data_IF_586420275780
#
_entry.id   IF_586420275780
#
_cell.length_a   1.000
_cell.length_b   1.000
_cell.length_c   1.000
_cell.angle_alpha   90.00
_cell.angle_beta   90.00
_cell.angle_gamma   90.00
#
_symmetry.space_group_name_H-M   'P 1'
#
loop_
_entity.id
_entity.type
_entity.pdbx_description
1 polymer ?
#
# COMPACT_ATOMS: atom_id res chain seq x y z
N UNK A 1 19.32 -13.40 -0.26
CA UNK A 1 19.43 -12.20 -0.90
C UNK A 1 17.89 -12.03 -1.44
N UNK A 2 17.45 -11.07 -1.04
CA UNK A 2 16.35 -10.77 -1.84
C UNK A 2 16.76 -9.59 -3.40
N UNK A 3 16.07 -9.91 -4.92
CA UNK A 3 16.63 -9.34 -5.68
C UNK A 3 15.48 -8.39 -6.14
N UNK A 4 15.90 -6.86 -6.32
CA UNK A 4 14.77 -6.16 -7.11
C UNK A 4 14.78 -5.99 -8.63
N UNK A 5 14.11 -6.19 -9.50
CA UNK A 5 14.37 -5.95 -10.36
C UNK A 5 13.10 -5.04 -10.98
N UNK A 6 14.02 -4.11 -11.54
CA UNK A 6 12.85 -2.80 -12.14
C UNK A 6 14.20 -1.89 -12.97
N UNK A 7 12.96 -1.37 -14.16
CA UNK A 7 13.12 -0.68 -15.29
C UNK A 7 14.96 0.48 -14.79
N UNK A 8 15.86 0.54 -15.11
CA UNK A 8 16.87 1.39 -14.63
C UNK A 8 16.51 2.60 -14.87
N UNK A 9 15.64 3.29 -15.37
CA UNK A 9 15.11 4.86 -15.50
C UNK A 9 14.16 5.03 -13.94
N UNK A 10 13.68 3.95 -13.39
CA UNK A 10 12.79 4.34 -12.65
C UNK A 10 12.74 3.34 -10.91
N UNK A 11 12.62 4.83 -9.89
CA UNK A 11 13.08 3.82 -8.45
C UNK A 11 11.66 2.92 -8.27
N UNK A 12 12.47 1.45 -7.88
CA UNK A 12 11.42 0.85 -7.44
C UNK A 12 11.15 0.90 -5.77
N UNK A 13 9.85 0.99 -5.70
CA UNK A 13 9.55 1.15 -3.66
C UNK A 13 9.27 -0.13 -3.10
N UNK A 14 9.78 -0.57 -2.25
CA UNK A 14 9.14 -1.72 -1.35
C UNK A 14 9.40 -1.42 0.00
N UNK A 15 8.08 -1.05 0.63
CA UNK A 15 7.46 -0.67 1.86
C UNK A 15 7.33 -2.32 2.84
N UNK A 16 8.29 -2.20 3.89
CA UNK A 16 7.79 -3.25 4.64
C UNK A 16 7.43 -3.29 6.19
N UNK A 17 6.78 -3.15 6.75
CA UNK A 17 6.66 -3.53 8.04
C UNK A 17 7.16 -3.29 8.64
N UNK A 18 7.08 -3.87 10.37
CA UNK A 18 7.88 -3.98 11.65
C UNK A 18 7.83 -6.10 11.58
N UNK A 19 8.75 -6.50 12.14
CA UNK A 19 8.96 -8.06 12.36
C UNK A 19 8.54 -8.81 11.01
N UNK A 20 8.95 -8.37 9.24
CA UNK A 20 8.73 -9.16 8.36
C UNK A 20 9.82 -10.39 8.54
N UNK A 21 9.87 -11.68 8.00
CA UNK A 21 10.35 -12.65 7.71
C UNK A 21 10.55 -13.18 6.67
N UNK A 22 11.88 -12.45 5.49
CA UNK A 22 12.34 -12.73 4.46
C UNK A 22 12.75 -13.99 4.39
N UNK A 23 12.52 -15.21 3.06
CA UNK A 23 13.53 -16.20 3.43
C UNK A 23 14.78 -15.98 2.31
N UNK A 24 15.41 -16.61 1.60
CA UNK A 24 16.67 -16.37 0.49
C UNK A 24 15.74 -16.68 -0.46
N UNK A 25 16.51 -15.39 -1.84
CA UNK A 25 16.02 -16.21 -3.38
C UNK A 25 14.54 -15.06 -3.47
N UNK A 26 14.42 -14.10 -2.67
CA UNK A 26 12.96 -13.29 -3.46
C UNK A 26 13.43 -12.79 -3.97
N UNK A 27 12.08 -12.26 -5.08
CA UNK A 27 12.63 -11.47 -6.26
C UNK A 27 11.34 -10.40 -6.27
N UNK A 28 11.57 -9.39 -6.64
CA UNK A 28 10.39 -8.21 -6.93
C UNK A 28 10.44 -7.63 -7.80
N UNK A 29 9.65 -7.97 -8.64
CA UNK A 29 9.48 -7.39 -10.08
C UNK A 29 8.34 -6.13 -10.09
N UNK A 30 9.13 -4.80 -10.30
CA UNK A 30 8.16 -4.00 -10.02
C UNK A 30 8.69 -2.99 -11.47
N UNK A 31 7.62 -2.67 -12.32
CA UNK A 31 7.73 -1.63 -13.17
C UNK A 31 8.18 -2.20 -14.30
N UNK A 32 8.30 -3.89 -14.62
CA UNK A 32 8.51 -4.33 -15.43
C UNK A 32 7.65 -5.09 -16.42
N UNK A 33 6.86 -4.37 -17.45
CA UNK A 33 5.99 -4.65 -18.19
C UNK A 33 6.05 -4.36 -19.50
N UNK A 34 5.67 -4.96 -20.17
CA UNK A 34 5.68 -4.94 -22.00
C UNK A 34 4.18 -4.63 -22.00
N UNK A 35 4.03 -3.78 -23.03
CA UNK A 35 2.44 -3.63 -23.36
C UNK A 35 1.86 -4.28 -24.15
N UNK A 36 0.79 -5.38 -23.80
CA UNK A 36 0.00 -6.21 -24.82
C UNK A 36 -0.81 -5.69 -25.81
N UNK A 37 -1.32 -4.12 -25.39
CA UNK A 37 -2.16 -3.85 -26.39
C UNK A 37 -1.32 -3.80 -27.40
N UNK A 38 -0.24 -3.51 -28.11
CA UNK A 38 0.26 -2.99 -29.59
C UNK A 38 0.42 -4.53 -30.12
N UNK A 39 0.83 -4.50 -31.81
CA UNK A 39 1.03 -5.35 -31.93
C UNK A 39 1.93 -5.81 -32.11
N UNK A 40 3.40 -5.65 -31.50
CA UNK A 40 4.22 -6.16 -30.64
C UNK A 40 4.64 -5.67 -29.33
N UNK A 41 5.22 -6.80 -28.52
CA UNK A 41 5.79 -6.60 -27.38
C UNK A 41 7.24 -6.33 -27.46
N UNK A 42 7.89 -6.17 -28.48
CA UNK A 42 8.94 -6.62 -29.24
C UNK A 42 9.71 -4.85 -28.58
N UNK A 43 10.82 -4.68 -27.62
CA UNK A 43 11.70 -3.66 -27.22
C UNK A 43 11.93 -2.79 -28.86
N UNK A 44 12.34 -3.56 -29.58
CA UNK A 44 12.34 -2.69 -30.80
C UNK A 44 11.42 -1.53 -31.47
N UNK A 45 10.21 -1.95 -31.01
CA UNK A 45 9.19 -0.69 -31.90
C UNK A 45 8.83 0.12 -30.87
N UNK A 46 9.35 0.03 -29.62
CA UNK A 46 9.41 1.19 -28.41
C UNK A 46 10.45 1.93 -28.75
N UNK A 47 11.44 1.62 -28.80
CA UNK A 47 12.80 2.23 -29.05
C UNK A 47 12.55 3.12 -30.33
N UNK A 48 12.20 3.05 -31.48
CA UNK A 48 11.87 3.12 -32.64
C UNK A 48 10.38 4.47 -32.36
N UNK A 49 9.38 4.29 -31.81
CA UNK A 49 8.54 5.42 -31.63
C UNK A 49 8.91 6.66 -30.29
N UNK A 50 9.78 5.39 -29.23
CA UNK A 50 9.76 6.70 -28.50
C UNK A 50 11.24 7.77 -28.83
N UNK A 51 11.96 7.36 -29.67
CA UNK A 51 12.86 8.34 -30.51
C UNK A 51 12.65 9.14 -31.07
N UNK A 52 11.50 9.01 -31.77
CA UNK A 52 10.49 9.65 -32.41
C UNK A 52 9.05 11.26 -31.98
N UNK A 53 8.69 10.24 -30.92
CA UNK A 53 7.34 10.94 -30.03
C UNK A 53 7.94 10.62 -28.75
N UNK A 54 8.50 11.34 -27.65
CA UNK A 54 8.74 11.39 -26.54
C UNK A 54 7.51 11.88 -25.75
N UNK A 55 6.38 12.41 -26.52
CA UNK A 55 5.23 12.67 -25.75
C UNK A 55 4.50 10.91 -25.21
N UNK A 56 4.45 10.60 -26.68
CA UNK A 56 3.80 9.10 -26.23
C UNK A 56 4.10 7.88 -24.74
N UNK A 57 5.77 8.48 -24.38
CA UNK A 57 6.09 7.30 -23.87
C UNK A 57 5.42 7.54 -22.32
N UNK A 58 5.20 8.83 -21.71
CA UNK A 58 4.86 9.16 -20.45
C UNK A 58 3.11 8.33 -20.14
N UNK A 59 2.31 8.48 -21.14
CA UNK A 59 1.13 7.78 -20.56
C UNK A 59 0.97 6.57 -20.78
N UNK A 60 1.78 5.66 -21.46
CA UNK A 60 1.99 4.27 -22.01
C UNK A 60 2.27 3.83 -20.54
N UNK A 61 3.37 4.27 -20.18
CA UNK A 61 4.45 3.66 -19.12
C UNK A 61 3.54 3.77 -17.85
N UNK A 62 2.79 4.78 -17.26
CA UNK A 62 2.52 4.64 -16.44
C UNK A 62 1.21 4.31 -15.81
N UNK A 63 0.49 4.13 -17.14
CA UNK A 63 -1.01 3.06 -16.80
C UNK A 63 -0.34 1.80 -16.54
N UNK A 64 0.74 0.84 -16.49
CA UNK A 64 0.63 -0.47 -16.89
C UNK A 64 1.98 -1.05 -15.70
N UNK A 65 2.26 0.19 -15.32
CA UNK A 65 3.91 -0.11 -14.79
C UNK A 65 3.74 0.34 -13.10
N UNK A 66 3.75 -0.84 -12.34
CA UNK A 66 3.21 -0.48 -10.57
C UNK A 66 4.83 -0.85 -9.78
N UNK A 67 4.99 0.53 -9.36
CA UNK A 67 6.71 0.14 -9.23
C UNK A 67 6.71 0.04 -7.57
N UNK A 68 5.46 0.09 -6.67
CA UNK A 68 5.72 -0.15 -5.30
C UNK A 68 4.75 -1.26 -4.98
N UNK A 69 5.52 -1.98 -4.15
CA UNK A 69 5.25 -3.38 -3.09
C UNK A 69 4.70 -2.94 -1.70
N UNK A 70 3.87 -3.37 -0.87
CA UNK A 70 3.44 -2.73 0.36
C UNK A 70 3.51 -4.00 1.05
N UNK A 71 4.61 -4.51 2.39
CA UNK A 71 4.32 -5.49 2.80
C UNK A 71 4.16 -5.08 4.27
N UNK A 72 3.32 -5.09 5.00
CA UNK A 72 2.47 -5.15 6.53
C UNK A 72 3.46 -5.28 7.30
N UNK A 73 3.20 -6.02 8.55
CA UNK A 73 3.86 -6.15 10.12
C UNK A 73 3.68 -7.74 10.18
N UNK A 74 4.75 -8.27 10.56
CA UNK A 74 4.45 -9.82 10.97
C UNK A 74 4.47 -10.77 9.88
N UNK A 75 4.73 -10.57 8.69
CA UNK A 75 4.44 -10.83 7.36
C UNK A 75 5.98 -11.89 7.25
N UNK A 76 5.52 -13.12 6.58
CA UNK A 76 6.36 -14.41 6.16
C UNK A 76 6.85 -14.61 4.53
N UNK A 77 7.81 -14.45 4.20
CA UNK A 77 7.95 -14.92 2.52
C UNK A 77 8.70 -15.96 2.60
N UNK A 78 7.80 -16.41 1.76
CA UNK A 78 9.18 -18.27 1.62
C UNK A 78 10.29 -17.86 0.56
N UNK A 79 11.02 -18.81 0.39
CA UNK A 79 12.12 -19.22 -0.27
C UNK A 79 11.29 -18.75 -1.83
N UNK A 80 12.12 -18.52 -2.96
CA UNK A 80 11.93 -17.90 -4.00
C UNK A 80 10.77 -17.69 -4.41
N UNK A 81 9.56 -16.86 -3.48
CA UNK A 81 8.83 -16.29 -3.86
C UNK A 81 9.07 -14.90 -4.86
N UNK A 82 8.11 -15.11 -5.66
CA UNK A 82 8.14 -13.96 -6.78
C UNK A 82 6.83 -12.89 -6.72
N UNK A 83 7.13 -11.95 -6.14
CA UNK A 83 6.11 -10.84 -6.03
C UNK A 83 6.07 -9.91 -7.04
N UNK A 84 4.84 -9.26 -7.74
CA UNK A 84 4.81 -8.25 -8.32
C UNK A 84 3.96 -6.63 -8.42
N UNK A 85 4.85 -5.79 -8.67
CA UNK A 85 4.62 -4.96 -8.65
C UNK A 85 3.27 -4.44 -8.31
N UNK A 86 2.95 -3.49 -7.13
CA UNK A 86 1.70 -2.87 -6.92
C UNK A 86 0.86 -3.86 -6.45
N UNK A 87 1.59 -4.66 -5.55
CA UNK A 87 0.89 -5.62 -4.52
C UNK A 87 0.92 -4.95 -3.15
N UNK A 88 -0.04 -5.34 -2.64
CA UNK A 88 -0.09 -5.20 -1.08
C UNK A 88 -0.41 -6.38 -0.26
N UNK A 89 0.52 -6.81 0.74
CA UNK A 89 0.53 -7.96 1.43
C UNK A 89 0.69 -7.74 3.00
N UNK A 90 -1.02 -8.44 3.36
CA UNK A 90 -1.58 -7.68 5.17
C UNK A 90 -1.21 -8.33 5.73
N UNK A 91 -1.04 -7.57 7.22
CA UNK A 91 0.04 -7.98 8.35
C UNK A 91 -0.80 -9.45 8.76
N UNK A 92 0.58 -9.97 9.18
CA UNK A 92 0.36 -11.69 9.45
C UNK A 92 0.04 -12.02 8.53
N UNK A 93 0.40 -11.80 7.01
CA UNK A 93 0.10 -12.51 5.72
C UNK A 93 1.38 -13.63 5.83
N UNK A 94 0.95 -15.15 4.99
CA UNK A 94 2.10 -15.86 4.53
C UNK A 94 1.83 -16.06 3.10
N UNK A 95 3.18 -15.61 2.40
CA UNK A 95 3.48 -16.58 1.28
C UNK A 95 4.51 -17.22 0.99
N UNK A 96 3.65 -18.87 0.61
CA UNK A 96 4.37 -20.04 0.34
C UNK A 96 5.65 -20.23 -0.14
N UNK A 97 6.87 -21.22 -0.08
CA UNK A 97 7.71 -21.17 -1.25
C UNK A 97 7.16 -21.19 -2.69
N UNK A 98 8.02 -20.56 -3.46
CA UNK A 98 8.33 -20.55 -5.03
C UNK A 98 6.56 -19.88 -5.57
N UNK A 99 6.51 -18.97 -4.71
CA UNK A 99 4.54 -18.54 -4.98
C UNK A 99 5.01 -17.12 -6.11
N UNK A 100 3.78 -17.18 -6.73
CA UNK A 100 4.02 -15.94 -8.05
C UNK A 100 2.91 -15.31 -7.04
N UNK A 101 3.30 -13.87 -6.00
CA UNK A 101 2.43 -13.25 -5.71
C UNK A 101 1.63 -12.28 -6.58
N UNK A 102 0.53 -12.24 -7.87
CA UNK A 102 0.27 -11.48 -8.63
C UNK A 102 -1.09 -10.18 -8.11
N UNK A 103 -1.64 -10.89 -6.71
CA UNK A 103 -2.30 -9.46 -5.97
C UNK A 103 -2.55 -9.45 -4.63
N UNK A 104 -3.30 -8.76 -4.09
CA UNK A 104 -3.11 -8.35 -2.74
C UNK A 104 -3.64 -9.39 -2.14
N UNK A 105 -2.83 -9.46 -0.43
CA UNK A 105 -3.12 -10.60 0.23
C UNK A 105 -3.80 -10.02 1.97
N UNK A 106 -4.74 -10.62 1.87
CA UNK A 106 -5.51 -10.01 3.09
C UNK A 106 -4.57 -10.23 4.01
N UNK A 107 -4.94 -9.47 5.26
CA UNK A 107 -4.47 -10.04 6.47
C UNK A 107 -4.77 -11.15 6.95
N UNK A 108 -3.35 -11.72 7.72
CA UNK A 108 -3.14 -13.04 8.41
C UNK A 108 -3.93 -14.54 7.15
N UNK A 109 -3.70 -14.07 5.53
CA UNK A 109 -4.10 -14.88 4.57
C UNK A 109 -2.86 -15.58 4.44
N UNK A 110 -2.82 -16.92 4.26
CA UNK A 110 -1.75 -17.48 3.90
C UNK A 110 -2.30 -18.05 1.80
N UNK A 111 -1.15 -18.08 1.17
CA UNK A 111 -0.64 -18.22 -0.04
C UNK A 111 -0.18 -19.28 -0.39
N UNK A 112 -0.57 -19.61 -1.91
CA UNK A 112 0.19 -20.69 -1.93
C UNK A 112 0.21 -20.81 -3.85
N UNK A 113 1.07 -20.59 -4.84
CA UNK A 113 0.76 -21.21 -5.78
C UNK A 113 1.50 -20.11 -6.79
N UNK A 114 0.82 -20.78 -8.47
CA UNK A 114 1.32 -19.97 -9.26
C UNK A 114 0.24 -19.52 -10.37
N UNK A 115 -0.44 -19.05 -10.51
CA UNK A 115 -0.29 -17.79 -9.42
C UNK A 115 -1.06 -18.14 -7.93
N UNK A 116 -0.30 -17.26 -6.93
CA UNK A 116 -0.67 -17.36 -5.75
C UNK A 116 -2.01 -16.88 -5.40
N UNK A 117 -2.68 -18.08 -3.96
CA UNK A 117 -3.91 -17.72 -4.13
C UNK A 117 -4.57 -18.01 -2.65
N UNK A 118 -4.91 -17.49 -1.71
CA UNK A 118 -5.22 -17.81 -0.56
C UNK A 118 -6.09 -19.10 -0.44
N UNK A 119 -5.18 -20.28 0.50
CA UNK A 119 -5.29 -21.56 0.82
C UNK A 119 -5.95 -21.38 2.17
N UNK A 120 -5.52 -21.03 2.84
CA UNK A 120 -6.23 -20.50 4.68
C UNK A 120 -6.19 -19.44 4.91
N UNK A 121 -6.46 -19.02 5.98
CA UNK A 121 -5.82 -17.97 7.43
C UNK A 121 -5.24 -18.53 8.42
N UNK A 122 -4.65 -18.09 8.65
CA UNK A 122 -3.74 -18.12 10.00
C UNK A 122 -4.93 -18.63 10.83
N UNK A 123 -5.88 -17.80 11.50
CA UNK A 123 -6.76 -17.39 12.43
C UNK A 123 -8.10 -17.29 12.17
N UNK A 124 -9.24 -17.64 13.03
CA UNK A 124 -10.73 -17.17 12.33
C UNK A 124 -10.59 -15.84 12.36
N UNK A 125 -11.63 -15.37 11.82
CA UNK A 125 -11.89 -13.99 11.43
C UNK A 125 -12.00 -12.79 12.87
N UNK A 126 -12.40 -13.84 13.99
CA UNK A 126 -12.73 -13.01 15.11
C UNK A 126 -11.09 -12.51 15.50
N UNK A 127 -10.52 -13.71 16.30
CA UNK A 127 -8.86 -13.36 16.05
C UNK A 127 -8.37 -12.72 15.61
N UNK A 128 -8.56 -12.92 14.20
CA UNK A 128 -7.90 -11.78 12.86
C UNK A 128 -7.96 -10.66 13.44
N UNK A 129 -9.47 -10.33 13.89
CA UNK A 129 -9.60 -8.49 13.59
C UNK A 129 -9.46 -8.46 15.32
N UNK A 130 -9.51 -9.27 16.49
CA UNK A 130 -8.88 -8.88 17.89
C UNK A 130 -7.09 -8.42 17.70
N UNK A 131 -6.34 -9.34 16.67
CA UNK A 131 -4.99 -9.34 17.05
C UNK A 131 -4.89 -8.10 15.71
N UNK A 132 -5.83 -7.40 14.73
CA UNK A 132 -5.47 -6.20 14.01
C UNK A 132 -5.46 -5.28 15.31
N UNK A 133 -6.75 -5.31 16.10
CA UNK A 133 -6.93 -4.04 16.77
C UNK A 133 -5.86 -3.97 17.96
N UNK A 134 -5.22 -4.77 18.62
CA UNK A 134 -3.92 -5.05 19.46
C UNK A 134 -2.81 -4.33 18.84
N UNK A 135 -2.40 -4.55 17.56
CA UNK A 135 -1.46 -4.05 16.81
C UNK A 135 0.12 -4.05 17.21
N UNK A 136 0.26 -5.37 18.11
CA UNK A 136 1.26 -5.73 19.18
C UNK A 136 2.36 -5.74 18.39
N UNK A 137 2.85 -5.15 17.11
CA UNK A 137 3.91 -4.79 16.42
C UNK A 137 4.41 -3.13 16.59
N UNK A 138 3.43 -2.50 17.20
CA UNK A 138 3.93 -1.36 17.73
C UNK A 138 4.39 -1.19 19.01
N UNK A 139 4.07 -2.14 20.12
CA UNK A 139 4.62 -1.94 21.20
C UNK A 139 6.07 -1.77 21.14
N UNK A 140 6.55 -0.99 22.48
CA UNK A 140 8.13 -1.06 22.88
C UNK A 140 8.73 -2.50 23.11
N UNK A 141 9.93 -2.20 21.66
CA UNK A 141 10.83 -3.76 21.73
C UNK A 141 10.68 -4.65 23.64
N UNK A 142 11.24 -4.15 24.34
CA UNK A 142 11.18 -4.43 25.76
C UNK A 142 9.67 -5.12 25.55
N UNK A 143 8.41 -4.48 25.52
CA UNK A 143 7.46 -5.56 25.82
C UNK A 143 6.77 -6.31 25.24
N UNK A 144 7.50 -6.28 23.62
CA UNK A 144 7.30 -7.84 22.83
C UNK A 144 8.33 -8.64 23.15
N UNK A 145 9.30 -8.66 23.33
CA UNK A 145 10.44 -9.70 24.49
C UNK A 145 9.81 -9.55 25.96
N UNK A 146 9.31 -9.13 26.17
CA UNK A 146 8.62 -9.81 27.79
C UNK A 146 7.35 -10.83 28.04
N UNK A 147 6.47 -10.28 26.62
CA UNK A 147 5.12 -11.41 26.16
C UNK A 147 5.22 -12.23 25.43
N UNK A 148 6.63 -12.07 24.50
CA UNK A 148 6.76 -13.48 24.18
C UNK A 148 6.02 -14.35 24.34
N UNK A 149 6.47 -15.34 25.42
CA UNK A 149 5.66 -16.53 25.98
C UNK A 149 4.29 -16.46 25.95
N UNK A 150 3.38 -15.44 26.30
CA UNK A 150 1.84 -14.77 26.07
C UNK A 150 1.61 -15.59 24.74
N UNK A 151 2.60 -14.72 23.41
CA UNK A 151 2.12 -15.13 22.20
C UNK A 151 2.19 -16.45 21.58
N UNK A 152 2.23 -17.36 22.52
CA UNK A 152 2.49 -18.72 22.56
C UNK A 152 0.99 -19.00 22.38
N UNK A 153 0.02 -18.66 22.78
CA UNK A 153 -1.30 -18.95 23.30
C UNK A 153 -2.52 -17.95 22.30
N UNK A 154 -2.45 -17.89 21.31
CA UNK A 154 -3.30 -16.88 20.92
C UNK A 154 -4.37 -16.51 20.80
N UNK A 155 -5.32 -17.62 21.82
CA UNK A 155 -6.66 -17.02 21.89
C UNK A 155 -6.55 -16.46 23.46
N UNK A 156 -5.48 -16.66 24.37
CA UNK A 156 -5.38 -15.86 25.45
C UNK A 156 -4.76 -14.93 25.18
N UNK A 157 -4.26 -14.77 24.58
CA UNK A 157 -3.31 -13.52 24.16
C UNK A 157 -4.53 -12.53 23.51
N UNK A 158 -5.73 -12.85 22.65
CA UNK A 158 -6.01 -11.74 22.04
C UNK A 158 -7.34 -11.45 23.07
N UNK A 159 -7.85 -12.44 24.26
CA UNK A 159 -8.83 -12.41 24.91
C UNK A 159 -7.96 -10.92 25.91
N UNK A 160 -6.30 -11.17 26.34
CA UNK A 160 -5.77 -10.58 27.59
C UNK A 160 -5.95 -9.43 26.96
N UNK A 161 -5.53 -9.05 25.56
CA UNK A 161 -5.21 -7.75 25.25
C UNK A 161 -5.91 -6.85 24.15
N UNK A 162 -6.82 -7.21 23.92
CA UNK A 162 -7.86 -7.03 23.04
C UNK A 162 -9.26 -6.24 23.76
N UNK A 163 -9.00 -5.00 24.27
CA UNK A 163 -9.79 -4.25 25.07
C UNK A 163 -10.71 -3.86 24.81
N UNK A 164 -11.28 -4.12 23.33
CA UNK A 164 -11.85 -3.39 22.43
C UNK A 164 -10.86 -2.10 21.77
N UNK A 165 -11.47 -1.40 20.80
CA UNK A 165 -10.56 -0.25 20.26
C UNK A 165 -11.48 0.63 20.98
N UNK A 166 -10.39 1.33 22.02
CA UNK A 166 -10.01 2.29 22.69
C UNK A 166 -9.22 3.22 21.37
N UNK A 167 -10.38 3.21 20.27
CA UNK A 167 -10.23 4.18 19.11
C UNK A 167 -9.15 5.28 19.84
N UNK A 168 -7.98 5.49 19.69
CA UNK A 168 -7.05 6.62 19.98
C UNK A 168 -7.22 6.81 18.42
N UNK A 169 -8.26 6.94 17.59
CA UNK A 169 -8.52 7.41 16.44
C UNK A 169 -7.54 8.97 16.06
N UNK A 170 -6.60 8.94 15.50
CA UNK A 170 -6.17 10.21 15.46
C UNK A 170 -7.42 10.96 14.57
N UNK A 171 -7.16 12.79 14.48
CA UNK A 171 -8.26 13.26 14.07
C UNK A 171 -8.60 12.53 11.92
N UNK A 172 -7.47 12.29 11.68
CA UNK A 172 -7.72 11.30 10.36
C UNK A 172 -8.71 10.18 10.70
N UNK A 173 -8.53 9.40 11.38
CA UNK A 173 -9.38 8.08 11.36
C UNK A 173 -10.95 8.37 11.88
N UNK A 174 -11.47 9.78 12.84
CA UNK A 174 -12.58 10.10 13.14
C UNK A 174 -12.85 10.76 12.14
N UNK A 175 -12.85 11.64 11.10
CA UNK A 175 -12.97 12.12 9.47
C UNK A 175 -13.31 11.11 8.89
N UNK A 176 -12.37 10.45 8.25
CA UNK A 176 -12.56 8.99 7.84
C UNK A 176 -14.05 7.99 8.06
N UNK A 177 -14.17 7.64 9.21
CA UNK A 177 -15.25 7.18 10.14
C UNK A 177 -16.18 7.83 9.99
N UNK A 178 -16.35 9.18 9.93
CA UNK A 178 -17.34 10.27 10.13
C UNK A 178 -17.69 9.93 8.55
N UNK A 179 -16.60 10.39 7.00
CA UNK A 179 -17.46 10.14 5.78
C UNK A 179 -17.62 8.99 5.19
N UNK A 180 -17.53 7.51 5.85
CA UNK A 180 -18.04 6.54 5.77
C UNK A 180 -19.67 6.16 6.49
N UNK A 181 -19.69 6.72 7.71
CA UNK A 181 -21.27 6.78 8.27
C UNK A 181 -21.76 7.89 7.26
N UNK A 182 -21.75 8.80 6.92
CA UNK A 182 -22.27 9.86 5.91
C UNK A 182 -22.31 9.39 4.39
N UNK A 183 -21.61 7.97 4.21
CA UNK A 183 -22.27 7.82 2.80
C UNK A 183 -21.55 7.98 1.93
N UNK A 184 -20.37 8.85 2.30
CA UNK A 184 -19.32 9.21 1.90
C UNK A 184 -18.71 7.86 0.77
N UNK A 185 -17.86 8.41 -0.76
CA UNK A 185 -17.22 7.74 -1.65
C UNK A 185 -15.56 8.51 -1.29
N UNK A 186 -14.69 7.12 -0.53
CA UNK A 186 -13.34 7.75 -0.45
C UNK A 186 -12.80 7.23 -1.24
N UNK A 187 -12.10 8.27 -1.86
CA UNK A 187 -10.61 7.85 -2.77
C UNK A 187 -9.85 8.16 -1.71
N UNK A 188 -8.34 6.72 -1.59
CA UNK A 188 -6.98 6.57 -1.44
C UNK A 188 -6.23 6.48 -2.06
N UNK A 189 -4.96 7.61 -1.91
CA UNK A 189 -4.21 8.06 -2.46
C UNK A 189 -2.82 7.80 -1.59
N UNK A 190 -1.92 6.97 -2.13
CA UNK A 190 -0.65 6.57 -1.66
C UNK A 190 0.28 8.23 -2.53
N UNK A 191 0.77 9.01 -1.82
CA UNK A 191 1.37 9.88 -2.22
C UNK A 191 2.63 9.21 -2.90
N UNK A 192 3.12 9.03 -4.24
CA UNK A 192 4.80 8.68 -4.07
C UNK A 192 5.29 10.09 -5.35
N UNK A 193 6.17 10.85 -4.90
CA UNK A 193 6.91 11.65 -5.06
C UNK A 193 8.64 11.59 -5.42
N UNK A 194 8.94 10.24 -5.54
CA UNK A 194 9.95 9.74 -5.83
C UNK A 194 9.93 9.18 -7.21
N UNK A 195 9.11 9.27 -7.41
CA UNK A 195 8.55 8.54 -8.61
C UNK A 195 9.49 9.40 -9.77
N UNK A 196 10.00 9.29 -11.08
CA UNK A 196 10.65 9.94 -11.92
C UNK A 196 9.46 10.91 -12.63
N UNK A 197 8.41 10.76 -12.77
CA UNK A 197 7.20 11.42 -13.01
C UNK A 197 6.11 11.30 -12.05
N UNK A 198 6.07 11.77 -10.88
CA UNK A 198 4.66 11.50 -9.87
C UNK A 198 3.56 12.04 -10.59
N UNK A 199 2.99 11.35 -10.25
CA UNK A 199 1.35 11.09 -10.69
C UNK A 199 0.36 12.09 -9.65
N UNK A 200 1.07 12.36 -8.76
CA UNK A 200 0.47 12.51 -7.60
C UNK A 200 -0.84 14.17 -8.07
N UNK A 201 0.10 15.10 -8.68
CA UNK A 201 0.00 16.29 -8.76
C UNK A 201 -1.24 16.44 -9.87
N UNK A 202 -1.33 15.88 -11.09
CA UNK A 202 -2.70 15.83 -11.51
C UNK A 202 -3.42 14.69 -11.59
N UNK A 203 -3.82 14.11 -10.27
CA UNK A 203 -4.71 13.29 -9.40
C UNK A 203 -5.16 14.31 -8.93
N UNK A 204 -4.53 14.89 -7.97
CA UNK A 204 -5.09 16.12 -6.91
C UNK A 204 -5.82 17.64 -7.80
N UNK A 205 -5.30 17.80 -9.02
CA UNK A 205 -5.84 18.72 -10.06
C UNK A 205 -6.87 18.63 -10.64
N UNK A 206 -6.90 17.21 -11.00
CA UNK A 206 -8.16 16.12 -11.14
C UNK A 206 -8.84 16.40 -10.11
N UNK A 207 -9.02 15.66 -9.43
CA UNK A 207 -10.13 15.70 -7.80
C UNK A 207 -10.67 17.27 -7.72
N UNK A 208 -9.82 18.08 -7.49
CA UNK A 208 -10.05 19.47 -7.77
C UNK A 208 -11.14 20.15 -8.25
N UNK A 209 -10.43 19.91 -9.80
CA UNK A 209 -11.55 19.62 -10.83
C UNK A 209 -13.05 18.91 -10.67
N UNK A 210 -13.16 18.24 -10.23
CA UNK A 210 -13.95 17.29 -10.71
C UNK A 210 -14.69 17.27 -9.32
N UNK A 211 -14.77 17.55 -8.27
CA UNK A 211 -15.48 17.53 -7.15
C UNK A 211 -15.67 19.23 -6.39
N UNK A 212 -16.66 19.03 -6.03
CA UNK A 212 -16.60 20.63 -4.49
C UNK A 212 -17.15 19.96 -3.18
N UNK A 213 -16.83 20.91 -1.95
CA UNK A 213 -17.32 20.98 -0.87
C UNK A 213 -18.65 20.07 -0.56
N UNK A 214 -19.39 20.31 -1.71
CA UNK A 214 -20.90 19.69 -1.97
C UNK A 214 -20.83 17.92 -2.03
N UNK A 215 -20.07 17.57 -2.40
CA UNK A 215 -19.69 16.28 -3.35
C UNK A 215 -19.83 15.44 -2.19
N UNK A 216 -20.43 14.25 -2.37
CA UNK A 216 -20.37 13.03 -1.32
C UNK A 216 -19.12 12.16 -1.61
N UNK A 217 -17.98 13.09 -1.67
CA UNK A 217 -16.88 12.41 -1.68
C UNK A 217 -15.78 12.87 -0.73
N UNK A 218 -14.08 12.04 -0.62
CA UNK A 218 -13.54 12.24 0.31
C UNK A 218 -12.10 12.08 -0.44
N UNK A 219 -11.22 12.56 -0.63
CA UNK A 219 -9.91 12.54 -0.91
C UNK A 219 -8.84 12.22 0.53
N UNK A 220 -8.80 11.11 0.50
CA UNK A 220 -7.40 10.69 1.74
C UNK A 220 -5.94 10.20 1.09
N UNK A 221 -5.12 11.43 1.59
CA UNK A 221 -3.95 11.03 1.05
C UNK A 221 -3.09 10.66 2.29
N UNK A 222 -2.16 9.81 2.01
CA UNK A 222 -1.20 8.81 2.38
C UNK A 222 -0.13 9.59 1.89
N UNK A 223 0.58 10.22 2.85
CA UNK A 223 1.88 10.73 2.86
C UNK A 223 3.26 10.33 3.49
N UNK A 224 4.33 10.07 2.61
CA UNK A 224 5.59 9.18 3.41
C UNK A 224 6.23 10.45 4.10
N UNK A 225 6.77 10.75 5.13
CA UNK A 225 7.56 11.03 5.82
C UNK A 225 9.00 12.56 5.13
N UNK A 226 9.06 11.26 4.47
CA UNK A 226 10.47 11.96 2.97
C UNK A 226 9.57 12.93 2.09
N UNK A 227 7.76 12.90 2.17
CA UNK A 227 7.24 13.38 1.30
C UNK A 227 6.54 14.52 2.11
N UNK A 228 6.70 14.59 2.96
CA UNK A 228 6.24 16.02 3.73
C UNK A 228 6.25 17.41 3.11
N UNK A 229 6.99 17.21 2.33
CA UNK A 229 7.10 18.90 2.08
C UNK A 229 6.19 18.95 0.58
N UNK A 230 5.60 18.26 -0.10
CA UNK A 230 3.90 17.94 -0.83
C UNK A 230 2.90 18.74 -0.16
N UNK A 231 2.82 18.74 1.29
CA UNK A 231 1.54 19.11 2.22
C UNK A 231 1.37 20.67 1.74
N UNK A 232 2.47 21.54 1.81
CA UNK A 232 3.21 22.36 1.49
C UNK A 232 2.05 23.27 0.23
N UNK A 233 2.51 22.33 -1.10
CA UNK A 233 1.71 22.10 -2.58
C UNK A 233 0.64 21.82 -2.13
N UNK A 234 -0.22 21.16 -2.17
CA UNK A 234 -1.86 20.44 -1.97
C UNK A 234 -2.56 21.71 -0.93
N UNK A 235 -1.56 22.07 0.39
CA UNK A 235 -2.69 23.34 1.00
C UNK A 235 -2.43 24.79 -0.10
N UNK A 236 -1.54 24.89 -0.74
CA UNK A 236 -1.81 25.90 -1.98
C UNK A 236 -2.75 25.63 -2.51
N UNK A 237 -2.65 24.26 -3.37
CA UNK A 237 -3.85 24.33 -4.19
C UNK A 237 -5.57 24.26 -3.83
N UNK A 238 -5.56 23.80 -3.12
CA UNK A 238 -6.94 23.65 -1.88
C UNK A 238 -7.60 25.20 -1.88
N UNK A 239 -6.23 26.10 -1.37
CA UNK A 239 -6.87 27.18 -0.97
C UNK A 239 -6.89 28.22 -2.19
N UNK A 240 -6.22 27.90 -3.27
CA UNK A 240 -6.49 28.54 -5.12
C UNK A 240 -8.00 28.01 -5.16
N UNK A 241 -8.01 27.10 -5.15
CA UNK A 241 -9.48 26.44 -5.71
C UNK A 241 -10.79 27.03 -4.94
N UNK A 242 -10.36 27.63 -3.73
CA UNK A 242 -11.41 28.70 -3.34
C UNK A 242 -12.10 27.98 -1.96
N UNK A 243 -13.18 28.49 -1.50
CA UNK A 243 -14.20 28.03 -0.50
C UNK A 243 -15.02 26.65 -0.92
N UNK A 244 -15.09 26.50 -2.06
CA UNK A 244 -15.82 25.49 -2.89
C UNK A 244 -14.77 24.38 -3.01
N UNK A 245 -13.74 24.13 -2.33
CA UNK A 245 -12.52 23.13 -2.74
C UNK A 245 -13.24 21.84 -2.13
N UNK A 246 -12.62 20.62 -2.86
CA UNK A 246 -13.20 19.09 -2.12
C UNK A 246 -12.81 19.27 -0.83
N UNK A 247 -13.34 18.33 -0.11
CA UNK A 247 -12.50 17.52 0.95
C UNK A 247 -11.65 16.81 0.69
N UNK A 248 -10.51 16.85 1.56
CA UNK A 248 -9.22 15.99 1.47
C UNK A 248 -8.45 16.12 2.55
N UNK A 249 -8.28 14.92 3.25
CA UNK A 249 -7.49 14.29 4.54
C UNK A 249 -5.68 13.97 4.08
N UNK A 250 -5.32 14.37 4.58
CA UNK A 250 -3.59 14.55 4.64
C UNK A 250 -3.42 13.56 5.30
N UNK A 251 -2.90 12.27 5.86
CA UNK A 251 -2.52 11.43 6.60
C UNK A 251 -1.02 10.72 6.72
N UNK A 252 -0.22 11.51 7.39
CA UNK A 252 1.24 10.80 7.80
C UNK A 252 1.40 9.59 7.77
N UNK A 253 2.03 8.89 7.01
CA UNK A 253 2.24 7.23 7.49
C UNK A 253 3.17 7.24 7.65
N UNK A 254 3.51 7.44 9.12
CA UNK A 254 4.33 7.42 10.55
C UNK A 254 5.03 6.32 10.51
N UNK A 255 4.16 5.25 10.21
CA UNK A 255 4.35 3.86 10.14
C UNK A 255 3.68 2.81 9.08
N UNK A 256 3.94 2.83 7.89
CA UNK A 256 4.09 1.78 6.54
C UNK A 256 2.91 0.64 7.43
N UNK A 257 3.18 -0.19 8.78
CA UNK A 257 2.04 -0.65 9.46
C UNK A 257 0.66 -0.43 9.86
N UNK A 258 0.57 1.02 9.65
CA UNK A 258 -0.92 2.13 9.67
C UNK A 258 -1.30 1.94 8.35
N UNK A 259 -1.08 1.46 7.01
CA UNK A 259 -1.55 1.32 6.31
C UNK A 259 -2.82 0.27 6.27
N UNK A 260 -3.78 0.72 6.82
CA UNK A 260 -4.97 -0.52 6.73
C UNK A 260 -5.24 -0.24 5.45
N UNK A 261 -4.95 -1.79 4.88
CA UNK A 261 -5.78 -2.33 4.02
C UNK A 261 -7.15 -2.10 3.74
N UNK A 262 -7.36 -1.01 3.31
CA UNK A 262 -9.09 -0.40 3.19
C UNK A 262 -9.58 -1.33 1.77
N UNK A 263 -10.79 -2.48 2.32
CA UNK A 263 -11.20 -3.29 1.25
C UNK A 263 -11.90 -2.64 0.86
#
# INVERSE_FOLDING_TARGET
>A
HATIETDEARKAHIFAGKYVSMASEIAFEVGINHPMSLVSTSPLMYQSIWKKNSCLQAPYMSRHNKYSVIIGNDVWIGRRALILGGVRIGNGAVVAAGDVVTKNIRPYGVVAGNPARIVKYRFSPEIIKSLQNIKWWNWPYETVKERAMEMLDTESFAKKYDHGIELIQNEGQKLLSAARQAGKIVYNFLMDDQSVKPVWEPVIDKYIDTFTDKSDVLLMLEILPESKDIISIIDKKLKDAGEHAPEVIKCMVENIGHLELIQ
#
